data_IF_938701452029
#
_entry.id   IF_938701452029
#
_cell.length_a   1.000
_cell.length_b   1.000
_cell.length_c   1.000
_cell.angle_alpha   90.00
_cell.angle_beta   90.00
_cell.angle_gamma   90.00
#
_symmetry.space_group_name_H-M   'P 1'
#
loop_
_entity.id
_entity.type
_entity.pdbx_description
1 polymer ?
#
# COMPACT_ATOMS: atom_id res chain seq x y z
N UNK A 1 7.86 -13.40 28.23
CA UNK A 1 7.32 -13.07 27.24
C UNK A 1 8.14 -11.64 27.09
N UNK A 2 7.86 -10.99 25.97
CA UNK A 2 8.33 -9.91 25.12
C UNK A 2 9.45 -9.35 25.32
N UNK A 3 10.42 -9.76 24.50
CA UNK A 3 11.22 -8.53 23.31
C UNK A 3 11.54 -9.63 21.87
N UNK A 4 10.52 -8.94 21.30
CA UNK A 4 10.97 -9.74 19.77
C UNK A 4 11.42 -8.22 18.95
N UNK A 5 12.57 -7.20 19.34
CA UNK A 5 12.92 -6.30 18.51
C UNK A 5 14.04 -6.20 18.48
N UNK A 6 14.66 -7.35 18.01
CA UNK A 6 15.68 -7.78 16.98
C UNK A 6 15.76 -8.88 16.23
N UNK A 7 14.86 -8.70 14.97
CA UNK A 7 15.19 -9.46 13.79
C UNK A 7 15.33 -8.66 12.61
N UNK A 8 16.95 -8.23 12.35
CA UNK A 8 17.80 -7.85 11.45
C UNK A 8 17.08 -6.88 9.94
N UNK A 9 17.62 -6.29 10.10
CA UNK A 9 17.34 -4.96 9.21
C UNK A 9 17.73 -5.08 7.77
N UNK A 10 18.78 -6.42 7.62
CA UNK A 10 18.29 -7.00 6.42
C UNK A 10 17.69 -8.13 5.81
N UNK A 11 15.96 -7.98 6.98
CA UNK A 11 14.80 -8.91 6.21
C UNK A 11 13.60 -7.30 5.63
N UNK A 12 14.00 -6.47 5.55
CA UNK A 12 13.70 -5.62 5.02
C UNK A 12 13.31 -5.05 3.30
N UNK A 13 14.41 -5.21 2.80
CA UNK A 13 15.20 -5.62 1.55
C UNK A 13 14.76 -6.50 0.85
N UNK A 14 14.05 -6.61 -0.74
CA UNK A 14 13.86 -4.80 -1.37
C UNK A 14 12.35 -4.87 -0.82
N UNK A 15 12.71 -3.07 -0.46
CA UNK A 15 11.31 -2.52 0.28
C UNK A 15 10.90 -1.17 -0.79
N UNK A 16 9.45 -0.95 -0.55
CA UNK A 16 9.15 0.72 -1.05
C UNK A 16 8.90 0.78 0.17
N UNK A 17 8.84 2.24 0.27
CA UNK A 17 8.82 3.41 1.24
C UNK A 17 7.99 4.15 0.38
N UNK A 18 6.67 4.22 1.15
CA UNK A 18 5.41 5.20 0.37
C UNK A 18 4.99 6.33 1.34
N UNK A 19 4.76 7.28 1.05
CA UNK A 19 4.28 8.54 1.79
C UNK A 19 3.34 9.69 0.90
N UNK A 20 1.89 9.36 1.55
CA UNK A 20 0.89 10.41 0.79
C UNK A 20 0.40 11.20 1.69
N UNK A 21 -0.58 12.32 1.40
CA UNK A 21 -1.64 13.07 1.81
C UNK A 21 -2.24 11.82 2.96
N UNK A 22 -2.84 12.02 4.21
CA UNK A 22 -3.55 11.90 4.72
C UNK A 22 -4.70 10.99 3.84
N UNK A 23 -5.24 12.24 3.31
CA UNK A 23 -6.90 12.42 2.84
C UNK A 23 -6.72 11.26 1.55
N UNK A 24 -5.29 11.25 0.87
CA UNK A 24 -5.58 10.30 -0.45
C UNK A 24 -6.12 8.89 -0.29
N UNK A 25 -5.93 8.18 0.76
CA UNK A 25 -6.56 6.88 1.51
C UNK A 25 -7.47 7.07 2.61
N UNK A 26 -7.69 8.27 2.93
CA UNK A 26 -8.88 7.81 4.35
C UNK A 26 -9.93 8.85 3.61
N UNK A 27 -9.59 9.95 2.61
CA UNK A 27 -10.77 10.94 1.78
C UNK A 27 -11.00 10.76 0.76
N UNK A 28 -10.19 9.98 -0.36
CA UNK A 28 -10.25 9.41 -1.47
C UNK A 28 -11.91 9.52 -2.05
N UNK A 29 -12.38 9.97 -3.17
CA UNK A 29 -13.32 8.60 -3.99
C UNK A 29 -13.04 7.35 -4.37
N UNK A 30 -11.59 7.28 -4.81
CA UNK A 30 -11.13 5.99 -5.48
C UNK A 30 -10.10 5.55 -5.48
N UNK A 31 -9.48 5.46 -4.01
CA UNK A 31 -8.91 4.90 -3.20
C UNK A 31 -8.66 5.32 -1.18
N UNK A 32 -8.54 4.05 -0.77
CA UNK A 32 -8.41 3.62 0.50
C UNK A 32 -7.71 2.42 1.02
N UNK A 33 -6.79 2.36 1.82
CA UNK A 33 -5.92 1.58 2.39
C UNK A 33 -5.90 0.24 1.98
N UNK A 34 -7.15 -0.44 1.81
CA UNK A 34 -7.17 -1.76 1.60
C UNK A 34 -7.16 -2.27 0.30
N UNK A 35 -7.84 -0.71 -0.69
CA UNK A 35 -7.38 -1.03 -2.02
C UNK A 35 -5.84 -0.90 -2.89
N UNK A 36 -5.10 0.01 -1.60
CA UNK A 36 -4.06 0.07 -1.83
C UNK A 36 -3.34 -1.23 -1.81
N UNK A 37 -3.37 -1.66 -0.47
CA UNK A 37 -2.97 -3.02 -0.33
C UNK A 37 -2.92 -3.94 -0.93
N UNK A 38 -4.22 -4.40 -1.51
CA UNK A 38 -4.59 -5.34 -2.42
C UNK A 38 -3.52 -5.21 -3.86
N UNK A 39 -3.88 -3.70 -4.43
CA UNK A 39 -2.83 -3.43 -5.71
C UNK A 39 -1.04 -4.19 -4.97
N UNK A 40 -0.55 -3.57 -4.12
CA UNK A 40 0.25 -4.08 -3.73
C UNK A 40 0.79 -5.42 -3.52
N UNK A 41 -0.08 -5.72 -3.31
CA UNK A 41 0.07 -7.59 -2.58
C UNK A 41 0.06 -8.37 -4.10
N UNK A 42 -0.78 -7.81 -4.94
CA UNK A 42 -0.84 -8.31 -6.62
C UNK A 42 0.78 -8.00 -7.33
N UNK A 43 1.41 -7.54 -6.53
CA UNK A 43 2.75 -7.01 -7.33
C UNK A 43 3.49 -7.85 -6.17
N UNK A 44 3.06 -8.69 -5.15
CA UNK A 44 4.21 -9.61 -4.31
C UNK A 44 4.51 -8.40 -3.03
N UNK A 45 3.94 -7.34 -2.98
CA UNK A 45 4.48 -6.51 -1.45
C UNK A 45 3.44 -7.07 -0.34
N UNK A 46 4.55 -7.07 1.03
CA UNK A 46 3.39 -6.60 1.98
C UNK A 46 3.64 -5.82 2.86
N UNK A 47 2.80 -5.45 3.48
CA UNK A 47 2.69 -3.86 4.22
C UNK A 47 3.89 -4.27 5.72
N UNK A 48 4.75 -4.02 5.56
CA UNK A 48 5.71 -4.14 6.63
C UNK A 48 5.49 -3.04 7.93
N UNK A 49 5.61 -1.92 7.93
CA UNK A 49 5.25 -0.75 8.74
C UNK A 49 4.37 0.22 8.08
N UNK A 50 3.44 0.75 9.28
CA UNK A 50 2.33 2.26 8.88
C UNK A 50 2.99 2.73 9.69
N UNK A 51 2.10 4.44 9.86
CA UNK A 51 2.45 5.42 10.35
C UNK A 51 1.70 6.34 9.84
N UNK A 52 0.09 6.69 10.56
CA UNK A 52 -0.32 7.65 10.50
C UNK A 52 -0.14 9.07 11.01
N UNK A 53 -0.47 10.58 10.62
CA UNK A 53 0.06 11.03 11.41
C UNK A 53 -0.97 12.01 10.94
N UNK A 54 -1.00 13.36 11.25
CA UNK A 54 -2.28 14.48 11.05
C UNK A 54 -2.49 14.84 9.54
N UNK A 55 -1.42 14.94 8.87
CA UNK A 55 -1.47 15.27 7.71
C UNK A 55 -0.89 14.19 6.55
N UNK A 56 0.41 12.95 6.75
CA UNK A 56 0.79 12.27 6.30
C UNK A 56 0.10 10.85 6.51
N UNK A 57 0.58 9.77 5.97
CA UNK A 57 0.57 8.82 6.20
C UNK A 57 1.72 8.34 5.41
N UNK A 58 2.39 7.24 6.28
CA UNK A 58 3.69 6.80 5.82
C UNK A 58 3.11 5.02 5.91
N UNK A 59 4.29 4.31 4.68
CA UNK A 59 3.76 2.97 4.38
C UNK A 59 5.53 2.73 4.48
N UNK A 60 5.70 1.26 4.89
CA UNK A 60 6.81 0.61 4.20
C UNK A 60 6.21 -0.87 3.53
N UNK A 61 6.62 -1.08 2.55
CA UNK A 61 6.35 -2.22 2.54
C UNK A 61 7.07 -3.28 1.65
N UNK A 62 7.52 -4.28 1.97
CA UNK A 62 8.69 -5.43 1.64
C UNK A 62 8.46 -6.14 0.92
N UNK A 63 9.10 -6.81 -0.44
CA UNK A 63 8.55 -7.26 -1.60
C UNK A 63 8.93 -8.95 -0.55
N UNK A 64 7.54 -9.88 -1.05
CA UNK A 64 7.94 -10.96 0.19
C UNK A 64 7.96 -12.58 -0.89
N UNK A 65 7.54 -11.71 -2.74
CA UNK A 65 7.68 -12.61 -4.09
C UNK A 65 8.82 -12.18 -4.62
N UNK A 66 9.44 -13.78 -5.27
CA UNK A 66 10.78 -13.24 -5.97
C UNK A 66 10.08 -12.93 -7.50
N UNK A 67 11.00 -12.08 -7.89
CA UNK A 67 10.58 -11.59 -9.45
C UNK A 67 9.35 -12.32 -10.57
N UNK A 68 10.15 -13.64 -10.53
CA UNK A 68 9.53 -15.14 -11.35
C UNK A 68 7.92 -15.46 -10.89
N UNK A 69 8.05 -15.09 -10.12
CA UNK A 69 6.50 -15.48 -9.01
C UNK A 69 5.76 -14.02 -9.70
N UNK A 70 6.20 -12.95 -9.57
CA UNK A 70 4.79 -11.57 -9.60
C UNK A 70 5.05 -11.75 -11.63
N UNK A 71 6.06 -12.29 -12.51
CA UNK A 71 5.52 -11.75 -14.01
C UNK A 71 4.54 -12.92 -13.90
N UNK A 72 4.46 -14.49 -13.35
CA UNK A 72 3.59 -15.08 -13.60
C UNK A 72 2.23 -15.06 -13.05
N UNK A 73 1.67 -13.76 -12.06
CA UNK A 73 0.54 -13.45 -11.77
C UNK A 73 -0.03 -13.00 -12.98
N UNK A 74 -1.02 -12.76 -13.47
CA UNK A 74 -2.16 -12.50 -14.45
C UNK A 74 -1.85 -10.70 -14.10
N UNK A 75 -1.99 -10.05 -15.01
CA UNK A 75 -1.41 -8.47 -14.32
C UNK A 75 -3.15 -8.23 -14.18
N UNK A 76 -3.19 -7.73 -13.02
CA UNK A 76 -4.63 -7.25 -12.64
C UNK A 76 -4.80 -5.98 -12.77
N UNK A 77 -6.15 -5.38 -13.79
CA UNK A 77 -6.37 -3.97 -13.80
C UNK A 77 -6.84 -3.44 -12.93
N UNK A 78 -6.50 -1.97 -12.17
CA UNK A 78 -6.98 -1.38 -11.21
C UNK A 78 -7.74 -0.10 -11.80
N UNK A 79 -8.55 -0.73 -12.04
CA UNK A 79 -10.12 0.67 -12.56
C UNK A 79 -10.00 1.82 -11.84
N UNK A 80 -10.48 3.17 -11.93
CA UNK A 80 -10.79 4.27 -11.06
C UNK A 80 -12.45 3.99 -10.83
N UNK A 81 -12.73 3.07 -10.03
CA UNK A 81 -13.36 2.73 -9.73
C UNK A 81 -14.19 3.57 -7.96
N UNK A 82 -15.14 3.87 -8.05
CA UNK A 82 -15.98 4.80 -7.13
C UNK A 82 -15.84 4.06 -5.96
N UNK A 83 -14.95 3.77 -4.47
CA UNK A 83 -15.26 3.50 -3.51
C UNK A 83 -16.09 3.85 -2.61
N UNK A 84 -16.46 5.21 -3.06
CA UNK A 84 -16.86 6.27 -1.38
C UNK A 84 -17.38 7.30 -2.18
N UNK A 85 -18.95 7.28 -2.10
CA UNK A 85 -19.24 8.81 -2.61
C UNK A 85 -19.55 9.22 -2.12
N UNK A 86 -20.05 10.74 -2.38
CA UNK A 86 -20.43 11.68 -2.20
C UNK A 86 -19.58 12.85 -2.29
N UNK A 87 -20.42 14.53 -2.07
CA UNK A 87 -19.30 15.42 -2.99
C UNK A 87 -17.91 16.29 -2.12
N UNK A 88 -17.74 15.88 -0.76
CA UNK A 88 -16.59 16.23 -0.19
C UNK A 88 -15.46 15.75 -0.37
N UNK A 89 -15.33 14.35 -1.45
CA UNK A 89 -14.12 14.12 -1.68
C UNK A 89 -13.24 14.15 -2.53
N UNK A 90 -11.80 13.77 -2.09
CA UNK A 90 -10.72 14.23 -3.17
C UNK A 90 -10.77 13.04 -4.42
N UNK A 91 -10.27 13.60 -5.19
CA UNK A 91 -9.65 12.43 -6.44
C UNK A 91 -8.87 11.93 -6.78
N UNK A 92 -8.03 11.54 -5.43
CA UNK A 92 -6.60 10.63 -5.79
C UNK A 92 -7.10 9.31 -5.79
N UNK A 93 -6.15 8.51 -7.13
CA UNK A 93 -6.00 7.47 -7.34
C UNK A 93 -4.94 7.13 -8.14
N UNK A 94 -4.88 5.50 -7.62
CA UNK A 94 -3.28 4.90 -8.12
C UNK A 94 -4.59 4.10 -9.39
N UNK A 95 -3.94 3.70 -10.44
CA UNK A 95 -4.51 2.70 -11.69
C UNK A 95 -3.17 2.16 -11.90
N UNK A 96 -3.04 0.84 -12.65
CA UNK A 96 -1.84 0.19 -13.25
C UNK A 96 -2.88 -0.71 -13.80
#
# INVERSE_FOLDING_TARGET
MASTLDQGDNQLLPSLFLVLPAPCVTNSRYLNEDKLEAMLKSLGYEMARKKLSAKLIYYLFRLVQGHEAVLNIKRQQWKKEEIRKGGKRNNFAIVV
#
